data_IF_762436962414
#
_entry.id   IF_762436962414
#
_cell.length_a   1.000
_cell.length_b   1.000
_cell.length_c   1.000
_cell.angle_alpha   90.00
_cell.angle_beta   90.00
_cell.angle_gamma   90.00
#
_symmetry.space_group_name_H-M   'P 1'
#
loop_
_entity.id
_entity.type
_entity.pdbx_description
1 polymer ?
#
# COMPACT_ATOMS: atom_id res chain seq x y z
N UNK A 1 -6.83 -22.08 1.96
CA UNK A 1 -7.93 -21.28 0.90
C UNK A 1 -6.89 -21.11 -0.72
N UNK A 2 -7.71 -21.53 -1.84
CA UNK A 2 -6.84 -21.60 -3.04
C UNK A 2 -6.94 -19.82 -3.74
N UNK A 3 -7.44 -19.26 -2.95
CA UNK A 3 -7.79 -18.02 -3.13
C UNK A 3 -7.29 -16.81 -2.65
N UNK A 4 -6.97 -15.76 -2.97
CA UNK A 4 -6.72 -14.47 -2.01
C UNK A 4 -7.66 -14.06 -1.86
N UNK A 5 -7.97 -13.41 -0.39
CA UNK A 5 -8.66 -13.27 0.27
C UNK A 5 -9.06 -11.48 0.72
N UNK A 6 -7.57 -11.39 1.14
CA UNK A 6 -6.82 -10.24 1.81
C UNK A 6 -6.22 -9.36 1.59
N UNK A 7 -5.65 -8.23 1.50
CA UNK A 7 -5.04 -7.52 1.54
C UNK A 7 -2.94 -8.48 1.57
N UNK A 8 -3.16 -8.58 3.12
CA UNK A 8 -2.09 -9.89 3.14
C UNK A 8 -1.82 -10.87 2.77
N UNK A 9 -2.61 -11.42 1.38
CA UNK A 9 -2.30 -12.16 0.63
C UNK A 9 -1.23 -11.93 -0.60
N UNK A 10 -1.13 -10.44 -0.78
CA UNK A 10 -0.92 -10.22 -2.13
C UNK A 10 0.75 -10.80 -2.26
N UNK A 11 1.36 -11.20 -2.04
CA UNK A 11 2.68 -11.76 -1.91
C UNK A 11 2.48 -13.77 -1.82
N UNK A 12 1.51 -13.91 -1.44
CA UNK A 12 1.50 -15.30 -1.04
C UNK A 12 0.83 -16.37 -2.30
N UNK A 13 1.78 -17.43 -2.20
CA UNK A 13 1.21 -18.68 -2.99
C UNK A 13 0.08 -19.36 -2.44
N UNK A 14 -0.83 -18.85 -2.97
CA UNK A 14 -1.93 -19.55 -2.72
C UNK A 14 -2.72 -20.46 -3.63
N UNK A 15 -2.97 -21.93 -3.41
CA UNK A 15 -3.45 -22.86 -4.04
C UNK A 15 -4.52 -23.98 -3.22
N UNK A 16 -4.12 -24.96 -4.02
CA UNK A 16 -4.08 -26.43 -3.40
C UNK A 16 -3.71 -27.49 -3.10
N UNK A 17 -3.33 -28.73 -2.63
CA UNK A 17 -2.41 -29.98 -2.41
C UNK A 17 -2.89 -30.82 -3.17
N UNK A 18 -2.58 -31.93 -4.05
CA UNK A 18 -2.66 -33.14 -4.29
C UNK A 18 -1.99 -33.86 -3.08
N UNK A 19 -2.55 -34.96 -2.61
CA UNK A 19 -2.19 -35.56 -1.36
C UNK A 19 -2.46 -37.16 -2.19
N UNK A 20 -1.27 -37.90 -2.10
CA UNK A 20 -0.93 -39.59 -2.60
C UNK A 20 -0.83 -40.17 -1.53
N UNK A 21 -2.26 -41.16 -1.22
CA UNK A 21 -2.25 -42.00 0.02
C UNK A 21 -1.83 -43.58 -0.53
N UNK A 22 -1.25 -43.83 -1.42
CA UNK A 22 -0.32 -45.13 -1.70
C UNK A 22 1.26 -44.62 -1.33
N UNK A 23 1.80 -43.45 -1.88
CA UNK A 23 3.51 -42.91 -1.63
C UNK A 23 3.91 -41.61 -0.54
N UNK A 24 1.97 -41.39 0.31
CA UNK A 24 2.40 -40.56 1.42
C UNK A 24 2.92 -39.25 1.32
N UNK A 25 2.70 -38.67 -0.13
CA UNK A 25 2.97 -37.33 0.09
C UNK A 25 2.47 -36.88 -0.97
N UNK A 26 3.10 -35.44 -1.14
CA UNK A 26 2.07 -34.27 -1.13
C UNK A 26 2.44 -33.39 -2.64
N UNK A 27 1.66 -32.77 -2.97
CA UNK A 27 2.29 -31.73 -4.56
C UNK A 27 1.30 -30.73 -4.18
N UNK A 28 2.19 -29.53 -4.09
CA UNK A 28 1.43 -28.69 -3.72
C UNK A 28 0.91 -27.91 -5.56
N UNK A 29 -0.41 -27.33 -5.55
CA UNK A 29 -1.02 -26.88 -7.11
C UNK A 29 -1.01 -25.75 -6.87
N UNK A 30 -0.29 -24.47 -7.75
CA UNK A 30 -0.47 -23.04 -7.26
C UNK A 30 -1.42 -22.71 -7.77
N UNK A 31 -2.58 -21.72 -7.53
CA UNK A 31 -3.35 -20.82 -8.45
C UNK A 31 -2.45 -19.58 -9.12
N UNK A 32 -2.19 -19.62 -10.20
CA UNK A 32 -2.14 -18.37 -10.94
C UNK A 32 -2.78 -17.33 -11.04
N UNK A 33 -3.78 -17.10 -10.73
CA UNK A 33 -5.07 -16.07 -10.26
C UNK A 33 -4.45 -15.21 -9.50
N UNK A 34 -4.05 -13.97 -9.48
CA UNK A 34 -4.07 -13.15 -8.94
C UNK A 34 -5.60 -11.91 -8.45
N UNK A 35 -6.02 -11.57 -7.40
CA UNK A 35 -6.90 -10.46 -7.30
C UNK A 35 -6.59 -9.35 -6.93
N UNK A 36 -5.52 -9.10 -5.93
CA UNK A 36 -4.95 -7.70 -5.29
C UNK A 36 -3.33 -7.48 -5.92
N UNK A 37 -3.34 -6.44 -6.44
CA UNK A 37 -2.58 -6.07 -6.47
C UNK A 37 -2.29 -4.39 -6.25
N UNK A 38 -0.71 -4.42 -5.67
CA UNK A 38 -0.06 -3.35 -5.20
C UNK A 38 0.84 -2.35 -6.05
N UNK A 39 0.38 -1.34 -6.87
CA UNK A 39 1.01 -0.24 -7.25
C UNK A 39 1.17 0.62 -7.14
N UNK A 40 2.60 1.46 -7.14
CA UNK A 40 3.32 2.26 -6.47
C UNK A 40 3.18 3.22 -7.40
N UNK A 41 2.99 4.44 -7.56
CA UNK A 41 2.95 5.92 -8.29
C UNK A 41 4.16 6.70 -7.44
N UNK A 42 5.02 7.33 -8.43
CA UNK A 42 5.82 7.97 -8.40
C UNK A 42 5.99 8.68 -10.09
N UNK A 43 6.10 10.21 -10.30
CA UNK A 43 5.70 10.71 -10.99
C UNK A 43 6.79 10.60 -12.46
N UNK A 44 7.01 9.87 -12.09
CA UNK A 44 9.05 9.13 -12.96
C UNK A 44 8.16 8.25 -14.27
N UNK A 45 7.40 7.81 -14.00
CA UNK A 45 6.82 6.52 -15.16
C UNK A 45 5.55 6.41 -15.17
N UNK A 46 4.36 7.14 -14.95
CA UNK A 46 3.01 7.00 -15.15
C UNK A 46 2.48 6.68 -16.21
N UNK A 47 2.99 7.48 -17.27
CA UNK A 47 2.81 7.10 -19.33
C UNK A 47 3.31 5.83 -19.48
N UNK A 48 4.25 5.23 -19.44
CA UNK A 48 4.47 4.01 -19.51
C UNK A 48 3.89 2.88 -19.03
N UNK A 49 3.19 3.23 -17.77
CA UNK A 49 2.81 1.88 -16.94
C UNK A 49 1.46 1.03 -17.61
N UNK A 50 1.88 -0.34 -18.31
CA UNK A 50 0.88 -1.09 -18.81
C UNK A 50 -0.19 -1.33 -17.71
N UNK A 51 -1.18 -0.95 -17.59
CA UNK A 51 -2.52 -1.26 -16.98
C UNK A 51 -2.90 -2.13 -17.25
N UNK A 52 -3.44 -2.94 -18.71
CA UNK A 52 -4.23 -3.87 -19.04
C UNK A 52 -3.74 -5.00 -18.21
N UNK A 53 -3.07 -5.68 -17.39
CA UNK A 53 -2.73 -6.42 -16.82
C UNK A 53 -3.02 -6.39 -15.05
N UNK A 54 -4.11 -5.26 -14.87
CA UNK A 54 -4.89 -4.79 -13.83
C UNK A 54 -6.28 -5.18 -14.35
N UNK A 55 -7.03 -5.42 -15.45
CA UNK A 55 -8.52 -5.26 -15.64
C UNK A 55 -8.74 -6.81 -14.61
N UNK A 56 -10.02 -6.25 -14.50
CA UNK A 56 -10.64 -7.07 -12.91
C UNK A 56 -10.12 -7.34 -11.70
N UNK A 57 -9.09 -6.98 -11.49
CA UNK A 57 -8.30 -6.61 -10.19
C UNK A 57 -8.77 -5.64 -9.46
N UNK A 58 -8.46 -5.71 -7.68
CA UNK A 58 -8.43 -5.18 -6.97
C UNK A 58 -7.04 -4.53 -6.46
N UNK A 59 -7.02 -3.20 -7.19
CA UNK A 59 -5.68 -2.38 -6.75
C UNK A 59 -5.53 -1.39 -5.99
N UNK A 60 -4.40 -1.65 -5.14
CA UNK A 60 -3.75 -0.94 -3.55
C UNK A 60 -2.90 -0.14 -4.53
N UNK A 61 -3.28 1.55 -4.52
CA UNK A 61 -2.15 2.52 -5.54
C UNK A 61 -1.66 3.25 -3.95
N UNK A 62 -0.08 2.82 -4.16
CA UNK A 62 0.83 3.32 -3.00
C UNK A 62 1.03 4.64 -3.58
N UNK A 63 1.35 5.92 -2.90
CA UNK A 63 1.80 7.28 -3.85
C UNK A 63 2.73 7.56 -2.59
N UNK A 64 3.91 7.47 -3.19
CA UNK A 64 5.15 7.43 -2.96
C UNK A 64 5.67 9.11 -3.03
N UNK A 65 5.68 9.33 -4.42
CA UNK A 65 6.03 11.22 -4.49
C UNK A 65 4.74 11.46 -5.56
N UNK A 66 4.11 12.22 -5.39
CA UNK A 66 3.22 13.06 -6.20
C UNK A 66 3.51 14.86 -6.40
N UNK A 67 4.32 15.13 -7.48
CA UNK A 67 5.09 16.56 -7.72
C UNK A 67 3.72 17.26 -8.41
N UNK A 68 2.90 16.28 -9.76
CA UNK A 68 2.03 17.04 -10.02
C UNK A 68 0.53 16.13 -10.37
N UNK A 69 -0.09 17.22 -9.45
CA UNK A 69 -1.80 16.31 -9.27
C UNK A 69 -2.34 15.82 -10.78
N UNK A 70 -2.37 16.76 -11.52
CA UNK A 70 -2.54 16.88 -12.96
C UNK A 70 -2.25 15.47 -13.70
N UNK A 71 -0.97 14.81 -13.57
CA UNK A 71 -0.41 13.56 -14.18
C UNK A 71 -0.72 12.59 -12.97
N UNK A 72 -1.05 12.64 -11.71
CA UNK A 72 -1.96 11.52 -10.79
C UNK A 72 -2.83 12.05 -11.45
N UNK A 73 -3.94 12.61 -11.33
CA UNK A 73 -5.20 11.99 -11.97
C UNK A 73 -5.57 11.20 -13.09
N UNK A 74 -4.53 12.20 -14.05
CA UNK A 74 -4.38 11.10 -15.61
C UNK A 74 -3.65 9.73 -15.38
N UNK A 75 -3.13 8.83 -14.65
CA UNK A 75 -2.62 7.97 -13.49
C UNK A 75 -3.70 6.92 -13.32
N UNK A 76 -4.94 8.21 -12.45
CA UNK A 76 -6.15 7.02 -11.79
C UNK A 76 -7.20 6.82 -12.61
N UNK A 77 -7.45 8.00 -13.84
CA UNK A 77 -8.06 8.00 -14.88
C UNK A 77 -7.49 6.64 -16.10
N UNK A 78 -6.48 5.98 -15.96
CA UNK A 78 -5.88 5.63 -16.96
C UNK A 78 -6.29 3.96 -15.95
N UNK A 79 -5.49 3.93 -14.79
CA UNK A 79 -5.99 2.63 -13.86
C UNK A 79 -7.59 2.22 -14.21
N UNK A 80 -8.89 3.13 -14.08
CA UNK A 80 -9.94 3.03 -14.21
C UNK A 80 -10.32 2.52 -15.58
N UNK A 81 -9.82 3.21 -16.95
CA UNK A 81 -9.93 2.80 -18.31
C UNK A 81 -9.64 1.70 -18.17
N UNK A 82 -8.29 1.17 -17.57
CA UNK A 82 -8.17 -0.64 -18.23
C UNK A 82 -8.75 -1.59 -17.27
N UNK A 83 -10.00 -1.02 -16.60
CA UNK A 83 -11.21 -1.93 -16.12
C UNK A 83 -11.24 -2.78 -15.17
N UNK A 84 -10.36 -2.39 -14.17
CA UNK A 84 -10.06 -2.65 -12.63
C UNK A 84 -11.29 -2.28 -12.05
N UNK A 85 -11.57 -3.58 -10.95
CA UNK A 85 -12.62 -3.38 -10.16
C UNK A 85 -13.31 -2.45 -8.96
N UNK A 86 -11.81 -2.41 -7.97
CA UNK A 86 -11.55 -1.39 -7.25
C UNK A 86 -10.69 -0.69 -7.35
N UNK A 87 -10.65 -0.05 -6.22
CA UNK A 87 -9.20 1.09 -6.44
C UNK A 87 -9.15 1.76 -5.15
N UNK A 88 -8.00 1.51 -3.92
CA UNK A 88 -7.80 1.63 -2.64
C UNK A 88 -6.60 2.72 -3.14
N UNK A 89 -6.72 4.19 -2.47
CA UNK A 89 -5.54 5.19 -2.92
C UNK A 89 -4.56 5.00 -1.61
N UNK A 90 -3.63 5.01 -1.29
CA UNK A 90 -2.76 5.71 0.11
C UNK A 90 -2.17 6.70 -0.36
N UNK A 91 -2.32 7.53 0.19
CA UNK A 91 -1.06 8.53 0.13
C UNK A 91 -0.62 8.92 1.28
N UNK A 92 0.65 8.38 1.15
CA UNK A 92 1.91 8.61 2.36
C UNK A 92 2.38 9.89 1.97
N UNK A 93 1.23 10.78 2.89
CA UNK A 93 2.01 12.12 3.18
C UNK A 93 3.53 11.82 4.14
N UNK A 94 4.32 12.13 3.47
CA UNK A 94 5.81 12.72 4.13
C UNK A 94 5.37 14.20 4.49
N UNK A 95 5.26 14.50 5.63
CA UNK A 95 5.03 15.90 5.39
C UNK A 95 6.64 16.78 5.44
N UNK A 96 6.70 17.16 4.33
CA UNK A 96 8.25 18.01 4.50
C UNK A 96 7.35 19.29 4.57
N UNK A 97 8.42 19.89 5.29
CA UNK A 97 7.97 20.75 6.28
C UNK A 97 7.80 22.43 5.26
N UNK A 98 6.64 22.80 5.11
CA UNK A 98 6.63 23.93 4.60
C UNK A 98 4.53 24.26 4.42
N UNK A 99 4.77 24.96 4.63
CA UNK A 99 3.78 25.72 4.95
C UNK A 99 2.47 25.28 5.10
N UNK A 100 1.45 26.07 6.37
CA UNK A 100 0.54 26.08 7.23
C UNK A 100 -0.73 25.98 5.68
N UNK A 101 -1.85 24.92 5.86
CA UNK A 101 -3.20 25.12 5.13
C UNK A 101 -3.93 24.72 6.79
N UNK A 102 -4.40 25.75 7.29
CA UNK A 102 -5.31 25.48 8.59
C UNK A 102 -6.65 24.86 7.51
N UNK A 103 -6.94 23.22 8.09
CA UNK A 103 -8.26 22.87 7.90
C UNK A 103 -8.27 21.94 9.14
N UNK A 104 -9.40 22.54 9.82
CA UNK A 104 -9.73 22.19 11.04
C UNK A 104 -10.29 20.38 10.84
N UNK A 105 -9.15 19.71 11.35
CA UNK A 105 -9.12 18.74 11.00
C UNK A 105 -8.88 17.88 12.16
N UNK A 106 -9.47 16.84 12.23
CA UNK A 106 -9.09 15.62 13.15
C UNK A 106 -7.79 15.56 13.39
N UNK A 107 -6.99 15.56 14.29
CA UNK A 107 -5.44 15.65 14.52
C UNK A 107 -5.06 13.92 14.05
N UNK A 108 -4.05 13.81 13.15
CA UNK A 108 -3.60 12.72 12.60
C UNK A 108 -3.13 11.79 13.28
N UNK A 109 -3.23 10.79 13.66
CA UNK A 109 -2.37 9.36 14.39
C UNK A 109 -1.06 9.92 14.99
N UNK A 110 -0.28 10.32 13.46
CA UNK A 110 1.08 10.37 13.95
C UNK A 110 1.38 11.82 13.98
N UNK A 111 0.48 12.89 14.10
CA UNK A 111 0.42 14.51 14.63
C UNK A 111 0.34 13.89 16.10
N UNK A 112 -0.57 13.21 16.68
CA UNK A 112 -0.88 12.77 18.45
C UNK A 112 0.62 12.27 18.70
N UNK A 113 1.06 10.77 17.78
CA UNK A 113 2.40 10.26 17.91
C UNK A 113 3.40 11.40 18.43
N UNK A 114 3.49 12.21 17.68
CA UNK A 114 4.90 13.23 17.85
C UNK A 114 4.91 14.17 18.53
N UNK A 115 3.79 14.59 19.15
CA UNK A 115 2.92 15.78 20.08
C UNK A 115 3.39 14.69 21.74
N UNK A 116 3.18 13.22 21.72
CA UNK A 116 3.28 12.55 22.85
C UNK A 116 4.78 12.13 22.78
N UNK A 117 5.58 11.82 21.95
CA UNK A 117 7.39 12.04 21.84
C UNK A 117 7.61 13.48 22.50
N UNK A 118 7.31 14.72 21.97
CA UNK A 118 7.87 15.78 22.37
C UNK A 118 7.90 15.86 23.77
N UNK A 119 6.47 15.84 24.51
CA UNK A 119 6.11 16.01 25.98
C UNK A 119 6.74 14.51 26.74
N UNK A 120 7.27 13.58 26.34
CA UNK A 120 8.04 12.22 27.01
C UNK A 120 8.72 12.90 27.11
N UNK A 121 9.78 12.55 28.57
CA UNK A 121 11.04 12.36 28.93
C UNK A 121 11.91 11.48 28.51
N UNK A 122 12.33 11.24 27.39
CA UNK A 122 12.82 10.27 27.09
C UNK A 122 14.32 10.83 26.81
N UNK A 123 15.70 9.79 27.11
CA UNK A 123 17.00 10.21 27.04
C UNK A 123 17.54 9.56 25.67
N UNK A 124 16.91 9.45 24.82
CA UNK A 124 16.91 8.92 23.72
C UNK A 124 17.04 10.32 22.56
N UNK A 125 17.64 10.06 21.02
CA UNK A 125 17.37 11.42 20.25
C UNK A 125 15.70 11.40 19.50
N UNK A 126 14.69 12.15 20.16
CA UNK A 126 13.39 12.41 19.82
C UNK A 126 12.91 12.21 18.58
N UNK A 127 13.89 12.55 17.25
CA UNK A 127 13.71 12.62 15.70
C UNK A 127 14.39 11.21 15.37
N UNK A 128 14.69 10.54 16.09
CA UNK A 128 15.37 9.06 15.59
C UNK A 128 14.34 8.63 16.23
N UNK A 129 13.29 8.37 16.98
CA UNK A 129 12.07 7.90 17.75
C UNK A 129 10.71 8.20 16.69
N UNK A 130 10.61 9.53 16.26
CA UNK A 130 9.63 9.85 15.57
C UNK A 130 9.85 9.03 13.92
N UNK A 131 11.13 9.37 13.18
CA UNK A 131 11.48 8.51 12.09
C UNK A 131 10.58 6.99 12.13
N UNK A 132 11.37 6.36 12.97
CA UNK A 132 11.17 5.37 13.79
C UNK A 132 9.43 4.83 13.69
N UNK A 133 8.41 5.67 14.45
CA UNK A 133 7.53 5.15 14.13
C UNK A 133 6.43 6.16 13.11
N UNK A 134 6.54 7.01 12.03
CA UNK A 134 6.67 6.90 10.78
C UNK A 134 6.67 6.10 9.72
N UNK A 135 7.85 5.26 10.15
CA UNK A 135 8.22 4.30 8.92
C UNK A 135 7.40 2.92 9.21
N UNK A 136 6.93 2.49 10.75
CA UNK A 136 6.27 1.84 11.23
C UNK A 136 4.93 2.22 11.04
N UNK A 137 4.19 2.90 11.14
CA UNK A 137 2.57 3.42 10.73
C UNK A 137 2.55 3.49 8.99
N UNK A 138 3.17 3.66 8.25
CA UNK A 138 3.18 3.36 6.84
C UNK A 138 3.73 2.19 6.64
N UNK A 139 4.14 1.07 7.38
CA UNK A 139 4.80 -0.22 6.56
C UNK A 139 3.25 -0.78 6.96
N UNK A 140 2.40 -0.18 8.35
CA UNK A 140 1.21 -0.57 8.69
C UNK A 140 0.06 -0.51 7.73
N UNK A 141 0.05 1.03 7.11
CA UNK A 141 -1.05 0.95 6.36
C UNK A 141 -0.85 0.30 5.04
N UNK A 142 0.12 0.23 5.19
CA UNK A 142 0.74 -0.70 3.90
C UNK A 142 -0.03 -1.86 3.56
N UNK A 143 -0.08 -2.84 5.02
CA UNK A 143 -0.64 -3.81 4.78
C UNK A 143 -2.33 -4.16 5.27
N UNK A 144 -2.39 -2.96 5.20
CA UNK A 144 -4.35 -3.11 5.67
C UNK A 144 -4.77 -2.57 4.29
#
# INVERSE_FOLDING_TARGET
>A
NPYEMYWNDVNDTRGFTIFDTDTLTHTPVNNPYKLFYNVYYEDTNYKLYNASKLKNKIVKLIVRKKSDPKNFEKFIDKLYSSGIQDLKIIENFVLEESESFEIEEEESTISILNRYIDESDIEFDKNIIKNIFQDLYRQACEVE
#
